data_IF_676249573285
#
_entry.id   IF_676249573285
#
_cell.length_a   1.000
_cell.length_b   1.000
_cell.length_c   1.000
_cell.angle_alpha   90.00
_cell.angle_beta   90.00
_cell.angle_gamma   90.00
#
_symmetry.space_group_name_H-M   'P 1'
#
loop_
_entity.id
_entity.type
_entity.pdbx_description
1 polymer ?
#
# COMPACT_ATOMS: atom_id res chain seq x y z
N UNK A 1 -2.78 0.67 -23.53
CA UNK A 1 -1.94 0.50 -22.47
C UNK A 1 -2.98 -0.18 -21.71
N UNK A 2 -3.36 -1.19 -21.88
CA UNK A 2 -4.38 -2.10 -20.77
C UNK A 2 -3.77 -3.70 -20.55
N UNK A 3 -2.55 -3.92 -21.35
CA UNK A 3 -2.11 -5.34 -21.48
C UNK A 3 -0.86 -4.92 -20.70
N UNK A 4 -0.19 -4.33 -20.46
CA UNK A 4 1.24 -4.24 -19.47
C UNK A 4 1.14 -4.64 -18.00
N UNK A 5 0.16 -3.89 -17.48
CA UNK A 5 -0.04 -3.75 -15.98
C UNK A 5 -0.78 -5.53 -15.50
N UNK A 6 -1.32 -6.25 -16.47
CA UNK A 6 -1.74 -7.31 -16.07
C UNK A 6 -0.85 -8.66 -15.55
N UNK A 7 0.04 -8.10 -17.32
CA UNK A 7 1.69 -9.24 -17.29
C UNK A 7 2.74 -8.50 -16.55
N UNK A 8 2.69 -7.73 -15.54
CA UNK A 8 3.53 -7.11 -14.74
C UNK A 8 3.06 -8.18 -13.53
N UNK A 9 1.61 -8.16 -13.30
CA UNK A 9 1.53 -8.56 -11.78
C UNK A 9 0.96 -9.76 -11.52
N UNK A 10 0.99 -10.60 -12.57
CA UNK A 10 1.40 -11.92 -13.05
C UNK A 10 2.99 -12.60 -12.80
N UNK A 11 3.50 -11.73 -13.62
CA UNK A 11 5.00 -12.51 -13.63
C UNK A 11 5.72 -11.58 -12.70
N UNK A 12 5.60 -10.99 -12.00
CA UNK A 12 6.27 -10.34 -10.15
C UNK A 12 5.11 -10.13 -9.20
N UNK A 13 4.79 -11.13 -9.21
CA UNK A 13 4.38 -11.17 -7.48
C UNK A 13 5.38 -11.59 -6.77
N UNK A 14 5.82 -10.89 -5.52
CA UNK A 14 6.90 -10.67 -4.49
C UNK A 14 8.56 -9.76 -5.04
N UNK A 15 8.35 -9.10 -5.66
CA UNK A 15 9.36 -8.47 -5.89
C UNK A 15 9.24 -6.97 -5.82
N UNK A 16 8.24 -6.89 -4.89
CA UNK A 16 7.78 -5.50 -4.08
C UNK A 16 6.95 -4.32 -4.91
N UNK A 17 7.05 -4.81 -6.05
CA UNK A 17 6.61 -3.25 -7.09
C UNK A 17 4.98 -3.11 -6.86
N UNK A 18 4.34 -3.58 -6.54
CA UNK A 18 3.17 -3.63 -6.35
C UNK A 18 2.22 -2.46 -5.77
N UNK A 19 3.12 -1.81 -4.18
CA UNK A 19 2.52 -0.60 -3.94
C UNK A 19 3.22 0.64 -4.58
N UNK A 20 4.78 0.47 -4.84
CA UNK A 20 5.04 1.68 -6.23
C UNK A 20 4.19 2.16 -7.50
N UNK A 21 3.53 1.04 -8.02
CA UNK A 21 2.83 0.69 -9.60
C UNK A 21 1.50 1.48 -9.24
N UNK A 22 0.79 1.15 -7.71
CA UNK A 22 -0.52 1.13 -7.18
C UNK A 22 0.04 3.38 -7.57
N UNK A 23 0.80 3.71 -6.70
CA UNK A 23 1.35 4.86 -6.37
C UNK A 23 1.09 5.61 -7.84
N UNK A 24 1.93 5.18 -8.75
CA UNK A 24 3.05 5.67 -9.72
C UNK A 24 1.37 6.03 -10.68
N UNK A 25 0.37 5.01 -10.44
CA UNK A 25 -0.88 5.02 -11.53
C UNK A 25 -1.93 5.57 -10.72
N UNK A 26 -1.72 6.29 -9.68
CA UNK A 26 -3.15 7.19 -8.86
C UNK A 26 -4.07 6.07 -8.51
N UNK A 27 -3.61 4.53 -8.19
CA UNK A 27 -4.58 3.63 -8.20
C UNK A 27 -4.96 2.90 -6.57
N UNK A 28 -6.31 3.25 -6.01
CA UNK A 28 -6.62 2.88 -4.68
C UNK A 28 -6.38 1.16 -4.91
N UNK A 29 -6.71 0.11 -3.70
CA UNK A 29 -7.18 -1.20 -4.06
C UNK A 29 -7.97 -1.59 -2.69
N UNK A 30 -8.57 -2.56 -2.91
CA UNK A 30 -9.64 -3.89 -2.23
C UNK A 30 -8.65 -4.96 -2.42
N UNK A 31 -8.83 -5.54 -0.93
CA UNK A 31 -8.54 -6.64 -0.87
C UNK A 31 -9.64 -7.65 -1.48
N UNK A 32 -8.93 -8.75 -2.09
CA UNK A 32 -9.62 -9.65 -2.71
C UNK A 32 -10.60 -10.48 -2.31
N UNK A 33 -11.92 -11.47 -2.50
CA UNK A 33 -12.44 -12.54 -1.76
C UNK A 33 -11.22 -13.37 -1.31
N UNK A 34 -11.36 -13.88 0.15
CA UNK A 34 -10.26 -14.75 0.25
C UNK A 34 -10.73 -16.10 -0.15
N UNK A 35 -9.38 -17.04 -0.15
CA UNK A 35 -10.11 -18.19 -0.07
C UNK A 35 -10.74 -19.70 0.79
N UNK A 36 -10.05 -18.93 2.21
CA UNK A 36 -10.80 -19.69 3.34
C UNK A 36 -10.73 -18.38 3.98
N UNK A 37 -11.94 -18.07 4.73
CA UNK A 37 -11.89 -16.94 5.66
C UNK A 37 -11.37 -17.54 7.48
N UNK A 38 -11.92 -18.70 7.72
CA UNK A 38 -11.51 -19.54 8.73
C UNK A 38 -10.07 -19.25 9.29
N UNK A 39 -8.94 -19.38 8.52
CA UNK A 39 -7.40 -18.84 8.69
C UNK A 39 -7.28 -17.61 8.60
N UNK A 40 -8.21 -16.49 8.67
CA UNK A 40 -8.14 -14.68 8.21
C UNK A 40 -8.45 -14.01 9.52
N UNK A 41 -8.03 -13.12 9.70
CA UNK A 41 -8.32 -12.13 10.86
C UNK A 41 -9.71 -11.36 10.08
N UNK A 42 -10.72 -11.04 10.51
CA UNK A 42 -12.10 -10.44 10.43
C UNK A 42 -11.91 -8.62 10.41
N UNK A 43 -12.33 -7.80 9.53
CA UNK A 43 -12.84 -6.81 10.14
C UNK A 43 -11.96 -5.74 9.10
N UNK A 44 -11.60 -4.57 8.86
CA UNK A 44 -11.54 -2.95 8.20
C UNK A 44 -10.10 -3.38 7.46
N UNK A 45 -9.34 -3.53 8.98
CA UNK A 45 -8.18 -3.66 8.80
C UNK A 45 -7.46 -5.11 7.98
N UNK A 46 -7.83 -5.93 7.67
CA UNK A 46 -7.93 -7.18 7.50
C UNK A 46 -8.60 -7.72 6.15
N UNK A 47 -9.27 -8.73 5.99
CA UNK A 47 -10.36 -8.91 5.09
C UNK A 47 -10.84 -8.08 3.72
N UNK A 48 -11.00 -7.38 4.60
CA UNK A 48 -12.50 -5.72 3.89
C UNK A 48 -11.15 -4.44 3.74
N UNK A 49 -10.11 -4.35 3.85
CA UNK A 49 -9.41 -3.63 3.80
C UNK A 49 -9.39 -2.81 2.36
N UNK A 50 -10.13 -1.66 2.24
CA UNK A 50 -10.08 -0.54 1.09
C UNK A 50 -8.82 0.41 1.36
N UNK A 51 -7.98 0.70 0.34
CA UNK A 51 -7.64 1.93 0.54
C UNK A 51 -7.96 2.79 -0.97
N UNK A 52 -8.06 3.92 -0.84
CA UNK A 52 -8.13 5.19 -2.09
C UNK A 52 -6.76 5.64 -2.51
N UNK A 53 -6.84 5.70 -3.78
CA UNK A 53 -5.78 6.04 -4.31
C UNK A 53 -4.54 7.19 -4.06
N UNK A 54 -5.01 8.22 -3.33
CA UNK A 54 -4.36 9.21 -2.69
C UNK A 54 -4.26 9.26 -1.11
N UNK A 55 -4.26 7.79 -0.32
CA UNK A 55 -3.93 7.24 0.61
C UNK A 55 -2.61 7.75 1.35
N UNK A 56 -2.55 8.46 1.98
CA UNK A 56 -0.91 9.31 2.39
C UNK A 56 -0.29 8.15 3.22
N UNK A 57 -0.50 6.49 3.52
CA UNK A 57 -0.19 5.30 3.67
C UNK A 57 0.54 4.81 2.22
N UNK A 58 0.36 5.48 0.94
CA UNK A 58 1.78 5.09 0.49
C UNK A 58 2.46 4.93 0.22
N UNK A 59 3.57 6.38 1.50
CA UNK A 59 4.25 6.65 1.71
C UNK A 59 4.73 6.60 3.12
N UNK A 60 5.88 5.56 3.33
CA UNK A 60 6.32 5.57 4.51
C UNK A 60 6.23 6.62 5.60
N UNK A 61 6.36 6.62 6.67
CA UNK A 61 6.86 7.57 8.26
C UNK A 61 8.18 7.72 8.21
N UNK A 62 8.63 8.88 8.06
CA UNK A 62 9.90 8.85 8.30
C UNK A 62 10.14 8.38 9.77
N UNK A 63 10.83 8.04 10.32
CA UNK A 63 11.68 7.12 11.44
C UNK A 63 11.56 8.40 12.54
N UNK A 64 10.53 7.67 13.75
CA UNK A 64 10.64 9.12 14.45
C UNK A 64 12.00 9.61 15.61
N UNK A 65 13.48 8.69 15.31
CA UNK A 65 14.48 8.93 15.68
C UNK A 65 14.87 10.04 14.65
N UNK A 66 15.04 10.37 13.44
CA UNK A 66 15.52 11.16 12.70
C UNK A 66 15.05 12.33 13.07
N UNK A 67 13.36 12.01 13.71
CA UNK A 67 12.89 13.66 13.97
C UNK A 67 13.12 14.33 14.92
N UNK A 68 13.45 13.58 15.87
CA UNK A 68 14.23 13.48 17.36
C UNK A 68 15.67 14.37 17.13
N UNK A 69 16.00 13.95 16.15
CA UNK A 69 18.04 14.58 15.99
C UNK A 69 17.86 15.56 15.17
N UNK A 70 16.93 15.98 14.21
CA UNK A 70 16.59 16.93 13.28
C UNK A 70 15.60 17.75 13.53
N UNK A 71 15.05 18.85 14.17
CA UNK A 71 14.29 19.53 14.26
C UNK A 71 13.58 19.99 13.04
N UNK A 72 14.25 20.10 12.30
CA UNK A 72 13.99 20.83 10.41
C UNK A 72 12.86 19.60 9.68
N UNK A 73 13.42 18.42 9.80
CA UNK A 73 12.78 17.90 9.29
C UNK A 73 10.93 17.51 10.01
N UNK A 74 10.13 17.90 8.84
CA UNK A 74 8.59 17.99 8.88
C UNK A 74 8.36 16.19 7.97
N UNK A 75 7.53 15.23 9.63
CA UNK A 75 6.64 14.55 8.75
C UNK A 75 5.60 14.72 7.75
N UNK A 76 5.86 12.89 6.65
CA UNK A 76 4.75 13.01 6.01
C UNK A 76 3.41 13.17 6.37
N UNK A 77 2.40 13.79 5.45
CA UNK A 77 1.16 13.73 5.98
C UNK A 77 0.90 12.52 6.62
N UNK A 78 -0.12 12.35 7.47
CA UNK A 78 -0.78 11.04 8.24
C UNK A 78 -0.29 9.88 8.96
N UNK A 79 1.03 10.52 9.18
CA UNK A 79 2.20 10.13 10.14
C UNK A 79 2.32 10.70 11.36
#
# INVERSE_FOLDING_TARGET
MLRLDLVKKIKKPLEGFRLDDLKRWNQGFTRRYPQNLQLLETGEGYVSKTVTSNDNKFVWGIPGYEITLNQNVVQNPGW
#
